data_IF_642758234443
#
_entry.id   IF_642758234443
#
_cell.length_a   1.000
_cell.length_b   1.000
_cell.length_c   1.000
_cell.angle_alpha   90.00
_cell.angle_beta   90.00
_cell.angle_gamma   90.00
#
_symmetry.space_group_name_H-M   'P 1'
#
loop_
_entity.id
_entity.type
_entity.pdbx_description
1 polymer ?
#
# COMPACT_ATOMS: atom_id res chain seq x y z
N UNK A 1 6.76 -8.04 10.48
CA UNK A 1 7.43 -6.84 9.85
C UNK A 1 6.40 -5.12 9.76
N UNK A 2 7.23 -4.68 9.85
CA UNK A 2 6.64 -3.25 9.91
C UNK A 2 7.84 -2.20 8.73
N UNK A 3 6.81 -1.68 8.12
CA UNK A 3 6.98 -0.49 7.37
C UNK A 3 6.44 0.61 7.72
N UNK A 4 7.65 1.41 8.66
CA UNK A 4 7.58 2.91 8.67
C UNK A 4 7.17 4.06 7.65
N UNK A 5 6.46 4.21 7.01
CA UNK A 5 6.29 5.11 5.76
C UNK A 5 7.29 6.46 5.80
N UNK A 6 6.59 7.23 7.08
CA UNK A 6 7.53 8.52 7.00
C UNK A 6 9.37 8.16 7.23
N UNK A 7 9.62 7.51 7.89
CA UNK A 7 11.22 6.94 8.35
C UNK A 7 11.83 6.26 6.84
N UNK A 8 11.20 5.80 6.66
CA UNK A 8 11.85 4.67 5.66
C UNK A 8 11.67 5.24 4.29
N UNK A 9 10.27 5.96 3.83
CA UNK A 9 10.29 6.07 2.68
C UNK A 9 10.29 7.93 2.59
N UNK A 10 9.37 8.15 2.74
CA UNK A 10 8.99 9.97 2.74
C UNK A 10 8.15 10.88 4.31
N UNK A 11 8.25 11.20 4.65
CA UNK A 11 7.24 12.06 5.48
C UNK A 11 6.58 13.06 4.54
N UNK A 12 6.59 13.18 3.35
CA UNK A 12 6.40 13.67 2.37
C UNK A 12 5.30 13.48 1.20
N UNK A 13 4.90 12.36 1.04
CA UNK A 13 4.09 11.65 0.28
C UNK A 13 3.59 12.55 -0.81
N UNK A 14 3.96 11.99 -2.12
CA UNK A 14 3.40 12.75 -3.40
C UNK A 14 2.16 12.11 -4.17
N UNK A 15 2.37 12.38 -5.16
CA UNK A 15 1.02 11.94 -6.15
C UNK A 15 1.57 10.42 -6.16
N UNK A 16 0.37 10.32 -7.52
CA UNK A 16 0.29 8.67 -8.12
C UNK A 16 2.12 8.15 -8.83
N UNK A 17 2.39 8.77 -9.71
CA UNK A 17 3.16 8.38 -10.68
C UNK A 17 4.45 8.71 -10.60
N UNK A 18 5.22 7.89 -10.59
CA UNK A 18 6.85 8.18 -10.55
C UNK A 18 6.97 9.57 -11.66
N UNK A 19 6.92 9.23 -13.11
CA UNK A 19 6.45 10.38 -14.09
C UNK A 19 6.39 12.17 -13.38
N UNK A 20 5.24 11.91 -12.61
CA UNK A 20 4.29 13.14 -12.62
C UNK A 20 5.02 13.84 -10.81
N UNK A 21 5.67 12.67 -9.78
CA UNK A 21 6.11 13.16 -8.72
C UNK A 21 7.16 12.66 -7.90
N UNK A 22 7.70 12.97 -7.06
CA UNK A 22 9.14 12.12 -6.21
C UNK A 22 7.91 11.42 -5.63
N UNK A 23 8.38 10.50 -4.45
CA UNK A 23 8.15 9.78 -3.98
C UNK A 23 6.26 9.47 -3.66
N UNK A 24 6.16 8.88 -5.04
CA UNK A 24 4.67 8.63 -5.03
C UNK A 24 4.29 7.16 -4.69
N UNK A 25 3.29 7.38 -4.65
CA UNK A 25 2.58 5.61 -4.23
C UNK A 25 3.02 4.94 -5.46
N UNK A 26 2.95 4.99 -6.83
CA UNK A 26 3.70 3.85 -7.32
C UNK A 26 5.21 3.53 -7.04
N UNK A 27 6.15 4.55 -7.04
CA UNK A 27 7.69 4.21 -6.27
C UNK A 27 7.32 3.80 -4.86
N UNK A 28 6.64 3.89 -3.99
CA UNK A 28 6.49 3.40 -2.68
C UNK A 28 5.91 1.86 -3.24
N UNK A 29 4.77 1.64 -3.79
CA UNK A 29 4.27 0.27 -4.04
C UNK A 29 5.65 -0.77 -4.28
N UNK A 30 6.32 -0.24 -5.68
CA UNK A 30 7.58 -0.77 -6.47
C UNK A 30 8.49 -1.21 -5.22
N UNK A 31 9.35 -0.09 -4.37
CA UNK A 31 10.46 0.18 -3.54
C UNK A 31 10.18 -0.93 -2.45
N UNK A 32 8.86 -0.62 -1.45
CA UNK A 32 8.85 -1.07 -0.29
C UNK A 32 7.75 -1.65 -0.31
N UNK A 33 6.37 -1.79 -0.75
CA UNK A 33 5.25 -2.39 -0.38
C UNK A 33 5.04 -3.63 -1.08
N UNK A 34 5.12 -3.58 -2.17
CA UNK A 34 5.59 -4.92 -2.77
C UNK A 34 6.40 -6.38 -2.90
N UNK A 35 7.54 -5.71 -2.56
CA UNK A 35 8.80 -6.59 -1.90
C UNK A 35 8.43 -6.97 -0.69
N UNK A 36 8.12 -6.62 0.06
CA UNK A 36 8.16 -6.70 1.16
C UNK A 36 6.61 -7.49 1.70
N UNK A 37 5.61 -7.73 0.84
CA UNK A 37 4.81 -7.81 1.24
C UNK A 37 4.88 -9.27 0.53
N UNK A 38 5.39 -9.92 -0.34
CA UNK A 38 5.99 -10.76 -1.07
C UNK A 38 6.93 -11.95 -0.14
N UNK A 39 7.46 -10.94 0.75
CA UNK A 39 8.41 -11.65 1.91
C UNK A 39 7.46 -11.85 2.94
N UNK A 40 6.49 -11.49 3.22
CA UNK A 40 5.49 -11.72 4.78
C UNK A 40 4.74 -12.91 3.80
N UNK A 41 3.97 -12.98 2.73
CA UNK A 41 3.29 -13.92 2.13
C UNK A 41 3.90 -15.26 2.20
N UNK A 42 5.54 -15.37 1.79
CA UNK A 42 6.46 -16.62 1.72
C UNK A 42 6.68 -17.19 3.39
N UNK A 43 6.59 -15.96 4.07
CA UNK A 43 6.76 -16.27 5.26
C UNK A 43 5.54 -16.76 6.14
N UNK A 44 4.57 -16.39 5.82
CA UNK A 44 3.39 -16.36 6.39
C UNK A 44 3.06 -15.25 7.85
N UNK A 45 3.57 -14.31 7.70
CA UNK A 45 3.66 -13.10 8.39
C UNK A 45 2.89 -12.05 8.28
N UNK A 46 2.53 -10.88 9.48
CA UNK A 46 1.47 -10.21 9.06
C UNK A 46 2.68 -8.78 8.71
N UNK A 47 2.16 -7.75 7.70
CA UNK A 47 3.02 -6.73 7.18
C UNK A 47 2.37 -5.77 8.39
N UNK A 48 2.72 -5.00 9.18
CA UNK A 48 2.20 -3.47 9.53
C UNK A 48 2.67 -2.43 8.70
N UNK A 49 2.11 -1.81 8.16
CA UNK A 49 2.61 -0.62 7.52
C UNK A 49 1.91 1.01 7.85
N UNK A 50 2.92 1.82 8.48
CA UNK A 50 2.88 2.33 9.90
C UNK A 50 2.81 3.69 8.96
N UNK A 51 1.89 4.70 8.90
CA UNK A 51 1.23 6.05 8.62
C UNK A 51 1.51 6.82 9.06
N UNK A 52 1.82 6.63 10.68
CA UNK A 52 1.70 8.39 11.34
C UNK A 52 3.19 8.81 11.56
N UNK A 53 3.51 10.04 11.24
CA UNK A 53 4.63 10.71 11.50
C UNK A 53 4.56 11.80 10.48
N UNK A 54 3.77 11.57 9.58
CA UNK A 54 4.31 12.68 8.32
C UNK A 54 3.15 13.78 8.19
N UNK A 55 3.03 14.18 7.16
CA UNK A 55 2.59 15.43 6.65
C UNK A 55 1.18 15.46 6.19
N UNK A 56 1.05 14.18 5.91
CA UNK A 56 -0.82 13.45 5.57
C UNK A 56 -0.31 12.75 3.93
N UNK A 57 -1.25 12.40 3.66
CA UNK A 57 -1.08 11.31 2.49
C UNK A 57 -2.54 11.84 1.41
N UNK A 58 -1.67 12.15 0.09
CA UNK A 58 -3.12 12.43 -0.61
C UNK A 58 -3.55 11.02 -1.55
N UNK A 59 -4.69 10.90 -1.71
CA UNK A 59 -5.56 10.10 -1.81
C UNK A 59 -5.21 9.18 -2.79
N UNK A 60 -4.46 9.82 -4.11
CA UNK A 60 -4.03 9.15 -5.15
C UNK A 60 -2.86 8.46 -4.74
N UNK A 61 -1.79 8.88 -3.70
CA UNK A 61 -1.29 7.99 -3.18
C UNK A 61 -1.43 6.70 -3.11
N UNK A 62 -2.11 7.17 -2.06
CA UNK A 62 -2.82 5.54 -1.26
C UNK A 62 -3.57 4.43 -2.42
N UNK A 63 -4.12 5.33 -3.25
CA UNK A 63 -4.76 4.59 -3.80
C UNK A 63 -3.85 3.58 -4.97
N UNK A 64 -3.10 4.20 -5.33
CA UNK A 64 -2.10 3.97 -6.47
C UNK A 64 -0.89 2.73 -5.51
N UNK A 65 -0.66 2.91 -4.50
CA UNK A 65 0.33 2.02 -3.23
C UNK A 65 -0.43 0.87 -3.49
N UNK A 66 -1.60 1.13 -2.82
CA UNK A 66 -2.69 -0.29 -1.81
C UNK A 66 -3.56 -1.12 -3.34
N UNK A 67 -4.57 0.08 -3.79
CA UNK A 67 -4.88 -0.23 -4.95
C UNK A 67 -4.04 -1.09 -6.28
N UNK A 68 -3.04 -0.59 -6.29
CA UNK A 68 -2.18 -1.13 -7.30
C UNK A 68 -1.39 -2.21 -7.08
N UNK A 69 -1.05 -2.08 -5.44
CA UNK A 69 -1.04 -3.63 -5.25
C UNK A 69 -1.66 -4.91 -5.60
N UNK A 70 -2.75 -5.26 -5.32
CA UNK A 70 -3.46 -5.81 -5.99
C UNK A 70 -3.60 -6.10 -7.06
N UNK A 71 -3.39 -5.02 -8.24
CA UNK A 71 -2.97 -4.95 -9.88
C UNK A 71 -2.13 -5.72 -9.55
N UNK A 72 -1.35 -6.05 -8.95
CA UNK A 72 0.41 -6.63 -9.08
C UNK A 72 0.13 -7.82 -8.72
N UNK A 73 -0.68 -8.03 -7.74
CA UNK A 73 -0.85 -9.81 -7.29
C UNK A 73 -1.80 -10.12 -8.27
N UNK A 74 -2.38 -9.61 -9.10
CA UNK A 74 -3.84 -10.21 -10.22
C UNK A 74 -2.64 -10.68 -11.31
N UNK A 75 -1.58 -10.17 -11.73
CA UNK A 75 -0.68 -9.53 -13.04
C UNK A 75 0.29 -11.09 -12.84
N UNK A 76 0.87 -10.86 -11.58
CA UNK A 76 1.56 -12.21 -10.97
C UNK A 76 1.01 -13.33 -10.75
N UNK A 77 -0.66 -13.67 -11.13
CA UNK A 77 -1.71 -14.80 -10.25
C UNK A 77 -1.32 -15.12 -8.84
N UNK A 78 -1.18 -13.91 -8.14
CA UNK A 78 -0.91 -14.59 -6.88
C UNK A 78 -2.36 -14.34 -5.76
N UNK A 79 -2.52 -14.38 -5.01
CA UNK A 79 -4.00 -14.27 -4.15
C UNK A 79 -4.46 -13.00 -3.62
N UNK A 80 -5.45 -12.56 -4.11
CA UNK A 80 -5.55 -11.11 -3.62
C UNK A 80 -6.52 -10.79 -2.43
N UNK A 81 -7.10 -11.99 -2.25
CA UNK A 81 -8.07 -11.83 -0.93
C UNK A 81 -7.05 -12.40 0.43
N UNK A 82 -5.85 -12.60 0.25
CA UNK A 82 -4.50 -13.01 1.40
C UNK A 82 -3.98 -11.72 1.27
N UNK A 83 -3.79 -10.70 0.93
CA UNK A 83 -3.66 -9.15 1.12
C UNK A 83 -4.57 -8.55 2.22
N UNK A 84 -5.74 -8.61 2.36
CA UNK A 84 -6.53 -8.07 3.24
C UNK A 84 -6.63 -8.58 4.44
N UNK A 85 -5.84 -10.07 5.19
CA UNK A 85 -5.30 -10.76 5.77
C UNK A 85 -3.81 -10.44 6.32
N UNK A 86 -3.14 -10.14 5.19
CA UNK A 86 -1.75 -9.80 5.84
C UNK A 86 -1.16 -8.51 6.15
N UNK A 87 -1.95 -7.46 5.07
CA UNK A 87 -1.62 -6.24 5.76
C UNK A 87 -2.39 -5.71 6.52
N UNK A 88 -1.56 -5.40 7.58
CA UNK A 88 -2.81 -4.48 8.73
C UNK A 88 -1.62 -2.78 8.34
N UNK A 89 -2.49 -1.87 8.79
CA UNK A 89 -2.25 -0.53 8.81
C UNK A 89 -2.83 0.46 9.99
N UNK A 90 -1.55 0.73 10.28
CA UNK A 90 -1.57 2.01 11.67
C UNK A 90 -1.79 3.31 11.16
N UNK A 91 -2.80 4.26 11.57
CA UNK A 91 -2.97 5.35 11.37
C UNK A 91 -3.77 5.46 12.67
N UNK A 92 -2.83 6.20 13.11
CA UNK A 92 -3.44 7.02 14.59
C UNK A 92 -3.43 9.12 14.05
N UNK A 93 -2.78 9.05 13.11
CA UNK A 93 -2.72 11.00 12.67
C UNK A 93 -3.67 10.78 12.40
N UNK A 94 -4.13 10.37 11.66
CA UNK A 94 -6.02 10.17 10.66
C UNK A 94 -6.03 8.44 10.47
N UNK A 95 -7.05 8.31 11.73
CA UNK A 95 -7.82 7.58 11.58
C UNK A 95 -8.29 6.68 10.60
N UNK A 96 -9.30 7.80 9.34
CA UNK A 96 -9.94 7.28 8.47
C UNK A 96 -9.09 6.82 7.57
N UNK A 97 -7.70 6.77 7.57
CA UNK A 97 -6.90 6.46 6.48
C UNK A 97 -7.19 4.66 6.41
N UNK A 98 -6.89 4.11 7.79
CA UNK A 98 -7.50 2.61 7.84
C UNK A 98 -8.25 2.02 6.59
N UNK A 99 -9.78 2.69 6.63
CA UNK A 99 -10.97 2.19 6.40
C UNK A 99 -10.58 2.35 4.44
N UNK A 100 -10.47 3.80 4.35
CA UNK A 100 -10.10 4.18 3.15
C UNK A 100 -9.21 3.28 2.33
N UNK A 101 -7.95 2.78 3.23
CA UNK A 101 -6.90 2.07 2.45
C UNK A 101 -7.79 -0.08 2.03
N UNK A 102 -8.47 -0.06 2.97
CA UNK A 102 -8.92 -1.71 2.49
C UNK A 102 -10.11 -1.22 1.65
N UNK A 103 -10.64 -0.29 1.56
CA UNK A 103 -11.71 0.15 0.68
C UNK A 103 -11.04 0.02 -1.11
N UNK A 104 -10.32 0.66 -0.87
CA UNK A 104 -9.07 1.05 -2.13
C UNK A 104 -9.00 -0.92 -2.76
N UNK A 105 -8.40 -1.26 -2.35
CA UNK A 105 -7.62 -2.72 -2.12
C UNK A 105 -8.97 -3.78 -2.52
N UNK A 106 -10.41 -3.76 -1.47
CA UNK A 106 -11.27 -4.42 -2.04
C UNK A 106 -12.07 -4.09 -3.41
N UNK A 107 -12.44 -2.97 -3.80
CA UNK A 107 -12.68 -2.59 -4.91
C UNK A 107 -11.74 -2.88 -6.23
N UNK A 108 -10.39 -2.90 -6.04
CA UNK A 108 -9.51 -3.70 -6.91
C UNK A 108 -9.59 -5.25 -6.67
N UNK A 109 -10.06 -5.67 -5.57
CA UNK A 109 -10.42 -7.31 -6.00
C UNK A 109 -11.27 -7.09 -6.51
N UNK A 110 -12.49 -6.74 -6.33
CA UNK A 110 -13.87 -6.79 -7.52
C UNK A 110 -13.83 -7.02 -8.85
N UNK A 111 -12.92 -6.19 -9.05
CA UNK A 111 -12.53 -5.24 -10.36
C UNK A 111 -11.86 -6.59 -11.48
N UNK A 112 -12.95 -7.24 -11.90
CA UNK A 112 -12.67 -8.19 -13.08
C UNK A 112 -11.71 -7.57 -14.18
N UNK A 113 -12.06 -6.42 -14.74
CA UNK A 113 -11.77 -5.62 -16.08
C UNK A 113 -10.12 -5.97 -16.32
N UNK A 114 -10.24 -6.20 -17.68
CA UNK A 114 -8.37 -6.47 -17.79
C UNK A 114 -7.78 -5.51 -18.32
#
# INVERSE_FOLDING_TARGET
>A
MIIKVAEEFTDTPGGRYKANSKYSGEQFREELLFPNYLSCLESNEKLLVDLDGGYGYPIGFLEEAFGGLIKMLKDNKLSTKKALKIIKIKSNDEVSLVDKIYTFMKKEIKNNKK
#
